data_IF_130193598367
#
_entry.id   IF_130193598367
#
_cell.length_a   1.000
_cell.length_b   1.000
_cell.length_c   1.000
_cell.angle_alpha   90.00
_cell.angle_beta   90.00
_cell.angle_gamma   90.00
#
_symmetry.space_group_name_H-M   'P 1'
#
loop_
_entity.id
_entity.type
_entity.pdbx_description
1 polymer ?
#
# COMPACT_ATOMS: atom_id res chain seq x y z
N UNK A 1 76.26 24.94 -10.46
CA UNK A 1 75.23 23.95 -9.79
C UNK A 1 74.52 24.58 -9.57
N UNK A 2 73.40 24.36 -9.23
CA UNK A 2 71.83 24.52 -8.63
C UNK A 2 70.25 25.50 -9.28
N UNK A 3 69.50 25.19 -9.74
CA UNK A 3 68.66 25.37 -10.50
C UNK A 3 67.50 25.00 -10.85
N UNK A 4 67.63 23.45 -11.03
CA UNK A 4 66.25 23.20 -12.11
C UNK A 4 65.61 21.83 -11.20
N UNK A 5 65.95 21.34 -10.05
CA UNK A 5 65.45 20.19 -9.29
C UNK A 5 63.67 20.30 -8.58
N UNK A 6 63.59 21.75 -8.06
CA UNK A 6 62.70 22.26 -7.59
C UNK A 6 61.73 22.50 -8.35
N UNK A 7 61.40 22.66 -9.49
CA UNK A 7 60.31 23.69 -10.62
C UNK A 7 59.20 21.62 -11.05
N UNK A 8 60.23 20.85 -11.21
CA UNK A 8 59.91 19.45 -11.41
C UNK A 8 59.00 18.81 -10.49
N UNK A 9 59.12 18.59 -9.04
CA UNK A 9 58.53 18.34 -8.06
C UNK A 9 56.79 18.87 -8.06
N UNK A 10 57.20 20.70 -7.96
CA UNK A 10 55.82 21.20 -8.16
C UNK A 10 54.77 20.87 -9.10
N UNK A 11 55.33 20.72 -10.13
CA UNK A 11 54.19 20.79 -11.44
C UNK A 11 53.98 19.05 -10.90
N UNK A 12 54.34 18.10 -10.57
CA UNK A 12 53.64 16.68 -10.42
C UNK A 12 52.44 16.71 -9.43
N UNK A 13 52.67 17.35 -8.34
CA UNK A 13 52.25 17.34 -7.26
C UNK A 13 50.59 18.23 -7.77
N UNK A 14 50.78 18.97 -8.46
CA UNK A 14 49.78 20.03 -9.38
C UNK A 14 48.89 18.94 -9.84
N UNK A 15 49.28 17.99 -10.55
CA UNK A 15 48.04 17.34 -11.60
C UNK A 15 47.30 16.32 -10.54
N UNK A 16 47.92 15.96 -8.93
CA UNK A 16 47.46 14.48 -8.72
C UNK A 16 46.32 15.10 -7.99
N UNK A 17 45.93 16.64 -7.79
CA UNK A 17 44.70 16.82 -6.92
C UNK A 17 43.63 17.46 -7.97
N UNK A 18 43.82 17.20 -9.30
CA UNK A 18 42.85 17.36 -10.23
C UNK A 18 41.78 16.31 -10.72
N UNK A 19 42.44 14.35 -10.18
CA UNK A 19 41.76 13.58 -10.61
C UNK A 19 40.30 12.91 -10.03
N UNK A 20 39.95 14.12 -9.06
CA UNK A 20 38.31 13.25 -8.66
C UNK A 20 36.73 14.12 -8.91
N UNK A 21 36.87 12.62 -9.74
CA UNK A 21 35.25 13.03 -10.01
C UNK A 21 34.02 12.11 -9.25
N UNK A 22 34.07 12.78 -8.01
CA UNK A 22 32.71 11.97 -7.70
C UNK A 22 31.61 12.13 -7.81
N UNK A 23 30.90 11.43 -8.28
CA UNK A 23 29.69 11.34 -8.63
C UNK A 23 29.12 10.87 -7.30
N UNK A 24 28.38 11.77 -6.78
CA UNK A 24 27.07 11.07 -5.73
C UNK A 24 25.94 10.61 -6.14
N UNK A 25 26.36 9.15 -5.78
CA UNK A 25 24.85 8.54 -5.94
C UNK A 25 23.50 9.20 -5.56
N UNK A 26 22.62 8.72 -6.26
CA UNK A 26 20.92 8.74 -5.42
C UNK A 26 20.93 8.21 -4.27
N UNK A 27 20.34 8.75 -3.58
CA UNK A 27 20.21 7.64 -2.23
C UNK A 27 19.11 6.60 -2.70
N UNK A 28 19.65 5.45 -1.89
CA UNK A 28 18.52 4.11 -2.73
C UNK A 28 17.80 4.10 -0.92
N UNK A 29 16.31 4.20 -1.66
CA UNK A 29 15.34 4.47 -0.27
C UNK A 29 15.52 2.79 0.37
N UNK A 30 15.54 2.91 1.81
CA UNK A 30 14.93 1.78 2.46
C UNK A 30 14.01 0.40 2.22
N UNK A 31 14.65 -0.63 1.67
CA UNK A 31 13.72 -1.81 1.41
C UNK A 31 12.51 -1.71 2.79
N UNK A 32 11.51 -1.66 2.63
CA UNK A 32 10.35 -1.65 3.18
C UNK A 32 8.97 -2.74 2.62
N UNK A 33 8.54 -3.51 3.79
CA UNK A 33 8.08 -4.69 3.67
C UNK A 33 6.57 -3.99 3.34
N UNK A 34 5.64 -3.98 2.50
CA UNK A 34 4.15 -3.68 2.57
C UNK A 34 3.59 -4.32 3.79
N UNK A 35 2.43 -3.32 4.22
CA UNK A 35 1.65 -4.26 5.31
C UNK A 35 1.08 -5.34 4.49
N UNK A 36 1.14 -6.71 5.81
CA UNK A 36 0.36 -7.46 4.78
C UNK A 36 -1.39 -7.86 4.30
N UNK A 37 -2.14 -8.50 3.90
CA UNK A 37 -2.86 -8.36 3.67
C UNK A 37 -4.38 -8.97 4.41
N UNK A 38 -5.21 -8.58 4.83
CA UNK A 38 -6.31 -9.12 5.14
C UNK A 38 -6.83 -10.21 4.86
N UNK A 39 -7.24 -11.12 5.64
CA UNK A 39 -7.36 -12.07 5.21
C UNK A 39 -8.72 -12.89 5.70
N UNK A 40 -9.32 -12.17 6.75
CA UNK A 40 -10.99 -11.90 7.75
C UNK A 40 -11.72 -11.06 7.33
N UNK A 41 -12.13 -10.37 5.90
CA UNK A 41 -12.94 -9.45 5.74
C UNK A 41 -13.99 -10.43 5.51
N UNK A 42 -14.82 -9.90 6.82
CA UNK A 42 -16.65 -10.44 6.55
C UNK A 42 -17.59 -8.77 6.26
N UNK A 43 -18.87 -9.46 6.39
CA UNK A 43 -19.91 -8.16 6.58
C UNK A 43 -21.16 -8.76 6.98
N UNK A 44 -22.23 -8.00 7.44
CA UNK A 44 -23.53 -7.89 7.73
C UNK A 44 -24.46 -7.27 7.37
N UNK A 45 -25.54 -7.50 6.86
CA UNK A 45 -26.81 -6.44 6.41
C UNK A 45 -27.47 -6.36 7.16
N UNK A 46 -27.60 -4.82 8.01
CA UNK A 46 -28.48 -4.28 8.92
C UNK A 46 -29.43 -3.13 8.62
N UNK A 47 -30.84 -3.79 7.67
CA UNK A 47 -31.43 -2.92 6.93
C UNK A 47 -30.89 -2.65 5.46
N UNK A 48 -30.56 -1.61 5.05
CA UNK A 48 -29.97 -1.00 3.50
C UNK A 48 -28.62 -0.48 4.07
N UNK A 49 -27.72 -0.85 4.91
CA UNK A 49 -26.60 -1.06 5.50
C UNK A 49 -25.59 -2.28 5.58
N UNK A 50 -24.74 -2.32 4.87
CA UNK A 50 -23.80 -3.40 4.75
C UNK A 50 -22.49 -2.89 5.95
N UNK A 51 -22.19 -3.54 6.80
CA UNK A 51 -21.52 -3.49 7.71
C UNK A 51 -20.25 -4.83 7.40
N UNK A 52 -19.25 -3.75 6.67
CA UNK A 52 -17.88 -4.81 6.74
C UNK A 52 -16.88 -5.13 8.12
N UNK A 53 -16.21 -5.60 8.11
CA UNK A 53 -15.65 -5.80 9.79
C UNK A 53 -14.32 -6.61 8.91
N UNK A 54 -13.09 -6.54 9.76
CA UNK A 54 -11.65 -6.98 9.57
C UNK A 54 -10.78 -6.93 10.99
N UNK A 55 -9.71 -7.58 10.79
CA UNK A 55 -8.74 -7.59 11.14
C UNK A 55 -7.87 -6.65 10.84
N UNK A 56 -6.74 -5.65 11.84
CA UNK A 56 -5.74 -5.42 11.52
C UNK A 56 -4.61 -6.61 11.55
N UNK A 57 -3.69 -6.50 10.24
CA UNK A 57 -2.95 -7.49 10.35
C UNK A 57 -1.42 -7.22 11.46
N UNK A 58 -1.12 -8.45 11.88
CA UNK A 58 0.08 -7.91 12.64
C UNK A 58 1.86 -7.65 11.63
N UNK A 59 2.37 -6.48 12.21
CA UNK A 59 3.54 -6.54 11.76
C UNK A 59 4.99 -8.23 11.92
N UNK A 60 5.42 -7.96 10.91
CA UNK A 60 6.07 -9.50 11.39
C UNK A 60 7.43 -9.49 10.08
N UNK A 61 7.74 -10.76 9.97
CA UNK A 61 9.29 -10.71 9.16
C UNK A 61 9.28 -10.38 7.85
N UNK A 62 8.15 -10.62 7.02
CA UNK A 62 7.53 -10.45 6.10
C UNK A 62 6.33 -9.20 5.39
N UNK A 63 6.40 -8.29 6.31
CA UNK A 63 5.08 -7.64 6.40
C UNK A 63 5.22 -6.35 7.59
N UNK A 64 4.93 -5.18 6.60
CA UNK A 64 5.19 -4.12 7.03
C UNK A 64 3.77 -3.67 8.41
N UNK A 65 3.89 -2.51 8.91
CA UNK A 65 3.12 -1.81 9.63
C UNK A 65 1.96 -1.06 9.00
N UNK A 66 0.29 -1.26 8.69
CA UNK A 66 -0.39 -0.93 8.03
C UNK A 66 -0.89 0.75 9.22
N UNK A 67 -0.83 1.83 8.14
CA UNK A 67 -1.87 2.95 8.70
C UNK A 67 -3.26 2.96 8.17
N UNK A 68 -3.69 2.35 7.68
CA UNK A 68 -4.87 2.07 7.06
C UNK A 68 -5.12 1.25 5.89
N UNK A 69 -6.21 1.09 5.56
CA UNK A 69 -7.09 0.89 4.61
C UNK A 69 -8.14 1.68 3.32
N UNK A 70 -7.65 0.87 1.98
CA UNK A 70 -8.58 1.34 0.67
C UNK A 70 -9.68 0.50 0.74
N UNK A 71 -10.74 0.93 0.98
CA UNK A 71 -12.04 0.06 0.65
C UNK A 71 -12.17 -0.09 -0.73
N UNK A 72 -12.62 -1.10 -1.54
CA UNK A 72 -12.69 -1.01 -2.74
C UNK A 72 -14.15 -2.04 -3.17
N UNK A 73 -15.10 -1.73 -3.89
CA UNK A 73 -16.36 -2.20 -4.25
C UNK A 73 -16.43 -2.54 -5.82
N UNK A 74 -16.93 -3.72 -6.42
CA UNK A 74 -17.47 -3.58 -7.39
C UNK A 74 -18.96 -3.62 -7.05
N UNK A 75 -20.09 -3.33 -7.97
CA UNK A 75 -21.26 -3.48 -8.06
C UNK A 75 -21.98 -4.13 -9.23
N UNK A 76 -22.35 -5.24 -9.71
CA UNK A 76 -23.16 -5.69 -11.11
C UNK A 76 -24.79 -5.76 -10.32
N UNK A 77 -25.45 -5.37 -11.69
CA UNK A 77 -26.83 -5.77 -11.66
C UNK A 77 -27.51 -7.21 -11.57
N UNK A 78 -27.92 -7.57 -10.77
CA UNK A 78 -28.15 -9.23 -10.19
C UNK A 78 -28.43 -9.94 -12.03
N UNK A 79 -29.46 -9.06 -12.78
CA UNK A 79 -29.51 -10.09 -13.82
C UNK A 79 -28.33 -10.12 -14.84
N UNK A 80 -27.43 -9.25 -14.96
CA UNK A 80 -26.35 -8.96 -15.15
C UNK A 80 -25.32 -9.59 -14.62
N UNK A 81 -25.30 -10.37 -13.58
CA UNK A 81 -24.90 -11.04 -11.91
C UNK A 81 -24.12 -12.73 -12.94
N UNK A 82 -24.71 -13.26 -13.48
CA UNK A 82 -24.65 -14.19 -14.26
C UNK A 82 -24.09 -14.62 -15.10
N UNK A 83 -23.61 -13.37 -15.57
CA UNK A 83 -22.43 -13.36 -16.73
C UNK A 83 -21.02 -13.72 -16.16
N UNK A 84 -20.40 -14.98 -17.12
CA UNK A 84 -19.31 -15.77 -16.58
C UNK A 84 -18.28 -14.62 -16.98
N UNK A 85 -18.02 -13.52 -18.05
CA UNK A 85 -17.31 -13.03 -18.62
C UNK A 85 -17.30 -11.81 -18.29
N UNK A 86 -17.97 -11.03 -17.44
CA UNK A 86 -18.30 -9.95 -17.63
C UNK A 86 -16.91 -9.43 -16.20
N UNK A 87 -16.35 -8.81 -16.62
CA UNK A 87 -14.62 -7.95 -15.77
C UNK A 87 -15.50 -7.63 -14.72
N UNK A 88 -14.87 -7.91 -13.36
CA UNK A 88 -15.67 -7.10 -12.29
C UNK A 88 -14.30 -6.05 -11.86
N UNK A 89 -15.34 -4.60 -12.31
CA UNK A 89 -14.48 -3.33 -12.24
C UNK A 89 -14.53 -2.97 -10.85
N UNK A 90 -13.61 -2.91 -9.97
CA UNK A 90 -13.26 -2.34 -8.30
C UNK A 90 -13.03 -1.00 -8.37
N UNK A 91 -13.98 -0.10 -7.65
CA UNK A 91 -13.75 1.44 -7.52
C UNK A 91 -13.13 1.34 -6.39
N UNK A 92 -12.53 2.03 -6.00
CA UNK A 92 -12.01 2.59 -4.21
C UNK A 92 -13.42 3.70 -4.22
N UNK A 93 -14.27 2.79 -2.85
CA UNK A 93 -15.54 4.10 -1.98
C UNK A 93 -14.86 4.61 -0.74
N UNK A 94 -13.43 4.02 -0.28
CA UNK A 94 -13.05 4.71 0.94
C UNK A 94 -11.49 4.75 1.10
N UNK A 95 -11.00 5.62 2.25
CA UNK A 95 -9.62 5.46 2.63
C UNK A 95 -10.15 5.73 4.16
N UNK A 96 -9.70 4.24 4.92
CA UNK A 96 -9.85 4.11 6.34
C UNK A 96 -8.34 4.42 6.88
N UNK A 97 -7.89 5.09 7.86
CA UNK A 97 -7.11 5.53 8.78
C UNK A 97 -7.44 4.74 10.49
N UNK A 98 -5.80 4.09 10.80
CA UNK A 98 -5.81 3.12 11.74
C UNK A 98 -5.84 4.52 12.95
N UNK A 99 -6.70 4.31 13.76
CA UNK A 99 -6.61 5.47 14.89
C UNK A 99 -5.79 4.27 15.95
N UNK A 100 -4.98 4.95 17.32
CA UNK A 100 -4.10 4.23 18.14
C UNK A 100 -5.30 3.55 19.24
N UNK A 101 -6.63 4.30 19.34
CA UNK A 101 -7.40 2.70 19.54
C UNK A 101 -8.08 2.22 18.79
N UNK A 102 -8.37 2.30 17.52
CA UNK A 102 -8.40 0.68 16.71
C UNK A 102 -7.36 -0.03 16.54
N UNK A 103 -6.11 0.37 16.83
CA UNK A 103 -4.92 -0.28 16.60
C UNK A 103 -4.95 -1.24 18.28
N UNK A 104 -4.90 -1.05 18.93
CA UNK A 104 -5.30 -1.74 20.12
C UNK A 104 -6.15 -2.44 20.74
N UNK A 105 -7.54 -2.41 19.55
CA UNK A 105 -8.69 -3.47 19.71
C UNK A 105 -8.25 -4.26 18.67
N UNK A 106 -7.57 -4.18 17.94
CA UNK A 106 -7.28 -4.80 16.50
C UNK A 106 -8.14 -4.96 15.29
N UNK A 107 -9.83 -4.65 15.81
CA UNK A 107 -10.72 -4.66 14.45
C UNK A 107 -11.33 -3.35 14.17
N UNK A 108 -11.70 -3.55 12.57
CA UNK A 108 -11.84 -2.51 12.16
C UNK A 108 -13.41 -2.48 11.35
N UNK A 109 -14.50 -1.55 11.20
CA UNK A 109 -15.69 -1.34 11.03
C UNK A 109 -15.77 -0.49 9.52
N UNK A 110 -16.15 -0.39 8.79
CA UNK A 110 -16.48 0.06 7.45
C UNK A 110 -18.42 -0.07 6.96
N UNK A 111 -19.44 1.12 7.41
CA UNK A 111 -20.40 0.94 6.67
C UNK A 111 -20.34 1.36 5.16
N UNK A 112 -21.11 1.07 4.16
CA UNK A 112 -21.83 0.88 2.86
C UNK A 112 -23.16 0.93 2.95
N UNK A 113 -24.03 2.06 2.54
CA UNK A 113 -25.30 1.92 1.87
C UNK A 113 -25.38 1.14 0.97
N UNK A 114 -26.29 0.19 0.85
CA UNK A 114 -26.59 -0.69 -0.21
C UNK A 114 -27.78 -0.62 -1.00
N UNK A 115 -28.33 -0.88 -2.56
CA UNK A 115 -29.56 -0.38 -3.50
C UNK A 115 -29.87 -1.86 -3.89
N UNK A 116 -30.93 -2.19 -3.69
CA UNK A 116 -31.69 -3.42 -3.88
C UNK A 116 -31.32 -3.90 -5.48
N UNK A 117 -31.36 -4.86 -5.96
CA UNK A 117 -30.96 -5.45 -6.98
C UNK A 117 -29.60 -5.74 -7.66
N UNK A 118 -28.58 -5.77 -6.74
CA UNK A 118 -27.78 -5.62 -7.08
C UNK A 118 -26.20 -6.72 -6.27
N UNK A 119 -25.28 -7.58 -7.01
CA UNK A 119 -24.67 -8.27 -6.37
C UNK A 119 -23.23 -7.04 -6.22
N UNK A 120 -22.93 -7.22 -4.82
CA UNK A 120 -21.67 -6.00 -4.00
C UNK A 120 -20.61 -7.26 -3.90
N UNK A 121 -19.52 -6.59 -4.90
CA UNK A 121 -17.71 -7.76 -4.40
C UNK A 121 -16.90 -6.40 -3.63
N UNK A 122 -16.73 -6.83 -2.32
CA UNK A 122 -15.62 -5.98 -1.70
C UNK A 122 -14.22 -6.59 -1.38
N UNK A 123 -13.44 -5.42 -1.44
CA UNK A 123 -12.21 -6.41 -1.14
C UNK A 123 -11.28 -5.31 -0.66
N UNK A 124 -10.16 -5.02 0.76
CA UNK A 124 -9.67 -4.18 0.74
C UNK A 124 -7.95 -4.20 0.62
N UNK A 125 -7.51 -2.97 0.30
CA UNK A 125 -5.56 -2.85 0.76
C UNK A 125 -5.45 -2.35 2.13
N UNK A 126 -4.46 -2.88 2.64
CA UNK A 126 -3.59 -2.32 3.29
C UNK A 126 -2.81 -1.27 3.07
N UNK A 127 -2.54 0.03 3.38
CA UNK A 127 -1.49 0.91 3.37
C UNK A 127 -0.49 1.14 4.52
N UNK A 128 0.91 1.89 4.08
CA UNK A 128 1.45 1.89 5.20
C UNK A 128 1.36 3.85 5.47
N UNK A 129 2.10 4.24 5.91
CA UNK A 129 2.47 5.71 6.31
C UNK A 129 2.92 6.44 5.21
N UNK A 130 3.70 5.79 4.16
CA UNK A 130 3.96 5.89 3.20
C UNK A 130 3.46 5.95 1.55
N UNK A 131 1.75 5.16 2.00
CA UNK A 131 0.78 5.05 0.86
C UNK A 131 1.52 3.30 0.06
N UNK A 132 2.25 2.59 0.61
CA UNK A 132 2.87 1.40 -0.28
C UNK A 132 1.51 0.85 0.26
N UNK A 133 1.09 0.10 -0.77
CA UNK A 133 0.04 -1.04 -0.22
C UNK A 133 0.35 -2.08 -0.88
N UNK A 134 -0.48 -3.06 0.64
CA UNK A 134 -0.54 -4.37 0.07
C UNK A 134 -1.19 -5.40 -0.95
N UNK A 135 -0.62 -6.24 -0.89
CA UNK A 135 -1.97 -7.15 -1.28
C UNK A 135 -3.25 -7.25 -1.30
N UNK A 136 -4.32 -7.62 -2.05
CA UNK A 136 -5.55 -7.79 -1.99
C UNK A 136 -5.94 -8.41 -0.68
N UNK A 137 -7.27 -7.97 -0.25
CA UNK A 137 -7.40 -9.48 0.93
C UNK A 137 -8.68 -10.50 0.08
N UNK A 138 -8.89 -10.99 0.83
CA UNK A 138 -10.06 -11.82 0.94
C UNK A 138 -11.29 -11.01 0.04
N UNK A 139 -12.02 -11.70 -0.81
CA UNK A 139 -13.50 -10.77 -1.29
C UNK A 139 -14.64 -11.40 -0.63
N UNK A 140 -15.29 -10.61 -0.20
CA UNK A 140 -17.09 -10.65 0.46
C UNK A 140 -17.74 -9.98 -0.81
N UNK A 141 -18.27 -11.18 -0.66
CA UNK A 141 -19.63 -11.04 -2.16
C UNK A 141 -20.85 -10.99 -1.17
N UNK A 142 -22.26 -9.95 -1.41
CA UNK A 142 -23.47 -9.95 -0.94
C UNK A 142 -24.54 -9.51 -2.14
N UNK A 143 -25.28 -10.46 -2.10
CA UNK A 143 -26.62 -9.63 -2.66
C UNK A 143 -28.00 -9.06 -2.07
N UNK A 144 -28.16 -7.84 -2.22
CA UNK A 144 -28.76 -6.76 -1.79
C UNK A 144 -29.90 -6.29 -3.00
#
# INVERSE_FOLDING_TARGET
MKGSRRWIGLLFTAWVLTAGCGVKAPPVPPSRLPPAAVTDLTGAVAGDVLELTWGIPAVGDDAGEADGFAVYRAKTPVEEAECRDCPLIFHRIAQVSITPSLRQNGRMTFSDPLENGYRYHYKLRSYDVFGAAGDDSNTFTVDY
#
